data_IF_740232511012
#
_entry.id   IF_740232511012
#
_cell.length_a   1.000
_cell.length_b   1.000
_cell.length_c   1.000
_cell.angle_alpha   90.00
_cell.angle_beta   90.00
_cell.angle_gamma   90.00
#
_symmetry.space_group_name_H-M   'P 1'
#
loop_
_entity.id
_entity.type
_entity.pdbx_description
1 polymer ?
#
# COMPACT_ATOMS: atom_id res chain seq x y z
N UNK A 1 26.21 2.68 10.35
CA UNK A 1 25.44 3.84 10.09
C UNK A 1 24.07 3.61 10.31
N UNK A 2 23.14 5.32 9.98
CA UNK A 2 22.33 5.35 10.90
C UNK A 2 21.04 4.41 9.71
N UNK A 3 20.07 3.54 10.17
CA UNK A 3 19.23 2.75 9.40
C UNK A 3 18.46 3.95 8.16
N UNK A 4 18.13 3.40 7.33
CA UNK A 4 17.55 4.12 5.95
C UNK A 4 16.31 3.42 6.17
N UNK A 5 15.14 4.82 6.22
CA UNK A 5 13.87 4.79 6.57
C UNK A 5 13.29 4.79 4.78
N UNK A 6 13.80 5.90 4.38
CA UNK A 6 13.37 6.23 3.15
C UNK A 6 14.57 6.78 2.24
N UNK A 7 14.88 6.45 0.95
CA UNK A 7 15.80 6.47 -0.14
C UNK A 7 15.08 6.96 -1.57
N UNK A 8 15.99 7.37 -2.40
CA UNK A 8 15.87 7.23 -4.33
C UNK A 8 15.10 5.82 -4.81
N UNK A 9 13.92 5.70 -5.07
CA UNK A 9 13.06 4.83 -5.45
C UNK A 9 11.93 4.24 -4.44
N UNK A 10 11.83 5.08 -3.33
CA UNK A 10 10.70 4.50 -2.29
C UNK A 10 9.84 5.63 -2.84
N UNK A 11 8.63 5.11 -2.87
CA UNK A 11 7.48 5.85 -3.02
C UNK A 11 5.99 5.09 -2.51
N UNK A 12 5.11 6.69 -2.17
CA UNK A 12 3.99 6.64 -1.43
C UNK A 12 3.89 7.84 0.05
N UNK A 13 3.03 7.60 0.79
CA UNK A 13 2.46 8.28 1.44
C UNK A 13 3.55 9.53 2.64
N UNK A 14 4.52 8.26 2.81
CA UNK A 14 5.55 8.42 3.97
C UNK A 14 6.66 9.62 2.77
N UNK A 15 6.76 8.95 1.46
CA UNK A 15 7.58 9.67 0.71
C UNK A 15 6.51 11.24 0.49
N UNK A 16 5.61 11.14 0.15
CA UNK A 16 4.65 12.53 0.61
C UNK A 16 4.69 13.57 1.57
N UNK A 17 4.42 12.74 2.34
CA UNK A 17 4.45 13.52 4.15
C UNK A 17 6.37 14.26 4.14
N UNK A 18 7.04 13.93 3.40
CA UNK A 18 8.64 13.94 3.56
C UNK A 18 8.69 15.54 2.49
N UNK A 19 8.17 15.42 1.55
CA UNK A 19 7.96 16.40 0.48
C UNK A 19 7.62 17.36 1.12
N UNK A 20 5.99 17.07 1.58
CA UNK A 20 4.98 18.34 2.05
C UNK A 20 5.79 19.42 3.69
N UNK A 21 6.31 18.50 4.06
CA UNK A 21 7.52 18.96 5.21
C UNK A 21 8.32 19.80 4.69
N UNK A 22 9.12 19.41 3.79
CA UNK A 22 10.60 20.34 3.56
C UNK A 22 9.76 21.64 2.28
N UNK A 23 8.48 21.63 1.87
CA UNK A 23 8.26 22.57 1.70
C UNK A 23 7.74 23.59 2.29
N UNK A 24 6.78 23.24 3.50
CA UNK A 24 6.40 23.95 4.75
C UNK A 24 7.77 24.59 5.37
N UNK A 25 9.03 24.25 5.02
CA UNK A 25 10.18 24.71 5.98
C UNK A 25 10.68 25.50 4.67
N UNK A 26 10.14 26.01 3.54
CA UNK A 26 10.83 26.53 2.60
C UNK A 26 11.74 25.94 1.95
N UNK A 27 11.68 24.80 1.72
CA UNK A 27 13.29 23.96 1.27
C UNK A 27 12.29 23.76 -0.28
N UNK A 28 13.25 24.71 -1.19
CA UNK A 28 12.55 23.94 -2.51
C UNK A 28 12.30 22.82 -3.14
N UNK A 29 10.98 22.59 -3.79
CA UNK A 29 10.13 21.19 -4.25
C UNK A 29 9.41 21.54 -5.09
N UNK A 30 9.75 20.52 -6.23
CA UNK A 30 8.11 20.72 -6.80
C UNK A 30 6.75 19.86 -5.85
N UNK A 31 5.80 19.74 -6.70
CA UNK A 31 4.22 19.79 -5.73
C UNK A 31 4.31 18.09 -5.43
N UNK A 32 4.28 17.92 -4.41
CA UNK A 32 4.54 16.95 -3.62
C UNK A 32 3.48 15.45 -4.23
N UNK A 33 4.62 14.75 -5.18
CA UNK A 33 3.81 13.23 -6.14
C UNK A 33 4.04 12.10 -4.89
N UNK A 34 4.48 11.98 -3.68
CA UNK A 34 4.89 10.52 -3.70
C UNK A 34 6.21 9.74 -3.92
N UNK A 35 6.91 10.31 -4.88
CA UNK A 35 7.96 9.58 -5.82
C UNK A 35 9.29 10.50 -5.38
N UNK A 36 10.21 9.56 -4.04
CA UNK A 36 11.32 9.69 -3.70
C UNK A 36 12.34 9.60 -5.02
N UNK A 37 12.79 10.83 -6.25
CA UNK A 37 12.96 11.16 -6.99
C UNK A 37 14.66 12.03 -6.94
N UNK A 38 15.58 12.42 -7.42
CA UNK A 38 16.55 13.27 -7.55
C UNK A 38 16.21 14.77 -7.02
N UNK A 39 14.94 15.21 -7.04
CA UNK A 39 14.78 16.62 -6.80
C UNK A 39 14.28 16.54 -4.97
N UNK A 40 13.51 14.92 -4.73
CA UNK A 40 13.70 15.10 -3.33
C UNK A 40 14.71 14.47 -2.40
N UNK A 41 15.74 13.92 -2.89
CA UNK A 41 17.19 13.66 -2.46
C UNK A 41 17.62 15.30 -2.50
N UNK A 42 17.46 16.08 -3.37
CA UNK A 42 18.68 17.28 -3.89
C UNK A 42 18.20 18.32 -2.48
N UNK A 43 16.80 17.74 -2.10
CA UNK A 43 15.50 18.92 -0.99
C UNK A 43 16.15 18.60 0.34
N UNK A 44 16.53 17.21 0.51
CA UNK A 44 16.84 16.60 2.27
C UNK A 44 18.17 16.87 2.12
N UNK A 45 19.00 16.72 0.61
CA UNK A 45 20.43 17.46 1.16
C UNK A 45 20.95 18.73 1.61
N UNK A 46 19.67 19.76 1.35
CA UNK A 46 19.80 21.30 1.47
C UNK A 46 19.38 21.55 2.97
N UNK A 47 18.24 20.67 3.22
CA UNK A 47 17.92 20.58 4.58
C UNK A 47 18.67 20.56 5.49
N UNK A 48 18.99 19.05 5.25
CA UNK A 48 20.36 18.63 6.05
C UNK A 48 21.09 19.59 6.44
N UNK A 49 22.06 19.78 5.16
CA UNK A 49 22.92 21.32 5.39
C UNK A 49 22.75 22.31 6.26
N UNK A 50 21.20 22.70 6.37
CA UNK A 50 20.45 23.61 6.50
C UNK A 50 20.76 23.96 8.31
N UNK A 51 20.65 22.21 8.77
CA UNK A 51 20.52 22.11 9.66
C UNK A 51 21.63 20.88 10.73
N UNK A 52 22.50 21.59 9.84
CA UNK A 52 23.76 20.97 10.51
C UNK A 52 24.17 19.34 10.96
N UNK A 53 23.33 18.77 10.32
CA UNK A 53 22.77 17.02 9.94
C UNK A 53 23.80 16.47 8.69
N UNK A 54 24.09 15.44 8.67
CA UNK A 54 25.15 14.28 7.85
C UNK A 54 24.31 14.85 6.77
N UNK A 55 25.14 15.22 5.67
CA UNK A 55 24.41 15.05 4.25
C UNK A 55 23.96 14.21 3.44
N UNK A 56 23.37 13.10 3.78
CA UNK A 56 23.04 11.77 3.14
C UNK A 56 22.17 12.11 1.74
N UNK A 57 21.13 12.64 1.78
CA UNK A 57 20.18 12.93 0.68
C UNK A 57 18.88 11.80 1.05
N UNK A 58 19.01 10.97 2.34
CA UNK A 58 18.18 9.91 2.91
C UNK A 58 17.28 10.49 3.99
N UNK A 59 16.02 9.53 4.09
CA UNK A 59 15.55 9.80 5.47
C UNK A 59 15.79 8.56 6.34
N UNK A 60 16.24 8.91 7.48
CA UNK A 60 17.21 7.59 8.54
C UNK A 60 16.04 7.66 9.60
N UNK A 61 16.30 6.76 10.19
CA UNK A 61 14.94 6.46 11.75
C UNK A 61 15.07 7.56 12.55
N UNK A 62 16.47 8.41 12.28
CA UNK A 62 16.63 9.90 13.31
C UNK A 62 15.97 10.91 12.72
N UNK A 63 16.02 11.44 11.55
CA UNK A 63 15.99 12.32 10.85
C UNK A 63 14.85 12.02 10.94
N UNK A 64 13.80 10.93 10.45
CA UNK A 64 12.16 10.93 10.45
C UNK A 64 11.19 12.14 11.19
N UNK A 65 11.82 11.47 12.69
CA UNK A 65 10.73 12.69 14.00
C UNK A 65 11.42 13.85 13.87
N UNK A 66 13.07 13.96 13.46
CA UNK A 66 12.85 15.49 13.96
C UNK A 66 12.66 16.17 12.75
N UNK A 67 12.34 15.84 11.03
CA UNK A 67 12.11 16.46 10.06
C UNK A 67 10.40 16.33 9.84
N UNK A 68 9.39 15.48 10.65
CA UNK A 68 7.76 15.06 9.97
C UNK A 68 7.36 15.70 11.42
N UNK A 69 8.12 15.85 12.51
CA UNK A 69 7.73 16.16 14.17
C UNK A 69 6.65 14.66 14.03
N UNK A 70 6.47 13.26 13.48
CA UNK A 70 5.77 12.13 13.77
C UNK A 70 6.69 11.10 14.18
N UNK A 71 6.21 10.32 14.78
CA UNK A 71 6.63 8.97 15.21
C UNK A 71 6.95 8.22 13.75
N UNK A 72 8.58 7.31 13.85
CA UNK A 72 8.62 6.58 12.57
C UNK A 72 7.16 5.65 12.57
N UNK A 73 7.07 5.40 10.96
CA UNK A 73 6.07 4.21 10.67
C UNK A 73 6.44 3.48 11.27
N UNK A 74 5.53 2.23 11.75
CA UNK A 74 5.72 0.98 12.07
C UNK A 74 6.00 0.02 11.03
N UNK A 75 6.27 -1.22 11.28
CA UNK A 75 6.68 -2.28 10.01
C UNK A 75 5.89 -2.35 9.37
N UNK A 76 4.17 -2.39 9.44
CA UNK A 76 3.51 -2.92 9.52
C UNK A 76 3.12 -1.47 8.22
N UNK A 77 2.88 -0.80 8.67
CA UNK A 77 2.83 0.59 7.60
C UNK A 77 4.23 0.84 6.61
N UNK A 78 5.14 -0.05 6.88
CA UNK A 78 6.28 0.09 6.04
C UNK A 78 5.91 -1.03 4.96
N UNK A 79 5.37 -2.03 5.21
CA UNK A 79 5.07 -3.11 4.28
C UNK A 79 3.72 -3.22 3.75
N UNK A 80 2.70 -1.61 4.06
CA UNK A 80 1.66 -1.56 3.51
C UNK A 80 1.87 -1.03 2.56
N UNK A 81 3.02 0.26 2.82
CA UNK A 81 3.31 1.24 1.20
C UNK A 81 4.14 0.81 0.72
N UNK A 82 4.64 -0.08 0.88
CA UNK A 82 5.61 -1.43 -0.28
C UNK A 82 4.90 -1.92 -1.36
N UNK A 83 3.20 -2.40 -0.55
CA UNK A 83 2.17 -2.93 -1.21
C UNK A 83 1.66 -2.27 -1.97
N UNK A 84 1.25 -1.09 -1.71
CA UNK A 84 0.47 -0.20 -2.33
C UNK A 84 0.75 0.29 -3.28
N UNK A 85 2.11 0.63 -3.45
CA UNK A 85 3.21 1.13 -4.50
C UNK A 85 3.34 -0.02 -5.92
N UNK A 86 3.19 -1.31 -5.44
CA UNK A 86 3.56 -2.38 -6.18
C UNK A 86 1.85 -2.76 -6.92
N UNK A 87 1.38 -2.82 -6.04
CA UNK A 87 -0.26 -2.30 -6.86
C UNK A 87 -0.63 -1.63 -7.38
N UNK A 88 0.05 -0.14 -7.14
CA UNK A 88 0.09 1.19 -7.86
C UNK A 88 -1.47 1.80 -7.36
N UNK A 89 -1.49 1.17 -6.15
CA UNK A 89 -2.83 2.53 -5.52
C UNK A 89 -2.38 3.05 -4.71
N UNK A 90 -3.66 3.74 -3.82
CA UNK A 90 -2.90 5.01 -2.81
C UNK A 90 -4.61 5.37 -2.33
N UNK A 91 -4.49 5.94 -1.08
CA UNK A 91 -5.32 6.43 -0.24
C UNK A 91 -6.49 7.02 -0.91
N UNK A 92 -6.37 7.90 -2.00
CA UNK A 92 -7.50 8.33 -3.06
C UNK A 92 -8.01 7.83 -3.97
N UNK A 93 -7.11 7.09 -4.70
CA UNK A 93 -7.29 6.12 -5.99
C UNK A 93 -8.26 5.67 -5.85
N UNK A 94 -9.35 5.52 -7.21
CA UNK A 94 -10.68 5.27 -7.45
C UNK A 94 -10.60 4.74 -8.56
N UNK A 95 -10.79 3.62 -9.32
CA UNK A 95 -10.47 3.20 -10.29
C UNK A 95 -12.26 2.61 -10.59
N UNK A 96 -12.90 2.36 -12.02
CA UNK A 96 -14.17 1.43 -12.25
C UNK A 96 -14.10 0.57 -12.37
N UNK A 97 -15.05 -0.14 -13.08
CA UNK A 97 -15.55 -1.44 -12.91
C UNK A 97 -14.85 -2.49 -13.95
N UNK A 98 -13.53 -2.59 -14.47
CA UNK A 98 -13.47 -2.90 -15.28
C UNK A 98 -12.92 -4.48 -15.22
N UNK A 99 -13.35 -5.26 -14.03
CA UNK A 99 -12.86 -6.66 -14.06
C UNK A 99 -13.92 -7.05 -13.17
N UNK A 100 -15.18 -6.49 -13.06
CA UNK A 100 -16.30 -7.03 -12.61
C UNK A 100 -16.73 -7.10 -10.98
N UNK A 101 -15.87 -6.33 -10.25
CA UNK A 101 -15.34 -5.99 -8.75
C UNK A 101 -16.23 -4.96 -8.66
N UNK A 102 -16.84 -3.91 -8.97
CA UNK A 102 -17.10 -2.55 -9.23
C UNK A 102 -16.12 -1.77 -8.86
N UNK A 103 -16.26 -1.01 -8.00
CA UNK A 103 -15.64 0.48 -8.20
C UNK A 103 -14.58 -0.67 -7.04
N UNK A 104 -13.37 -0.05 -7.13
CA UNK A 104 -11.90 -0.16 -6.54
C UNK A 104 -11.14 1.28 -6.11
N UNK A 105 -11.28 1.36 -4.53
CA UNK A 105 -11.21 2.44 -4.11
C UNK A 105 -9.90 2.19 -2.87
N UNK A 106 -8.76 2.76 -2.56
CA UNK A 106 -8.02 2.89 -1.06
C UNK A 106 -6.65 2.39 -1.34
N UNK A 107 -5.79 2.17 -0.04
CA UNK A 107 -4.84 2.57 -0.12
C UNK A 107 -4.25 0.71 -0.71
N UNK A 108 -4.70 0.28 -0.83
CA UNK A 108 -4.63 -1.08 -1.58
C UNK A 108 -5.60 -2.32 -2.32
N UNK A 109 -6.16 -1.12 -2.72
CA UNK A 109 -7.59 -1.27 -3.74
C UNK A 109 -8.88 -2.55 -3.38
N UNK A 110 -9.74 -1.90 -2.50
CA UNK A 110 -10.44 -2.42 -1.91
C UNK A 110 -11.64 -2.11 -2.73
N UNK A 111 -12.63 -3.18 -2.75
CA UNK A 111 -13.41 -3.53 -3.93
C UNK A 111 -15.10 -3.43 -3.42
N UNK A 112 -15.83 -2.74 -3.86
CA UNK A 112 -17.07 -2.91 -3.93
C UNK A 112 -18.06 -4.40 -3.55
N UNK A 113 -17.34 -5.29 -4.69
CA UNK A 113 -17.75 -6.92 -4.64
C UNK A 113 -17.44 -7.77 -3.24
N UNK A 114 -16.37 -7.00 -2.61
CA UNK A 114 -15.99 -7.64 -1.37
C UNK A 114 -16.58 -7.21 -0.31
N UNK A 115 -16.94 -6.11 -0.57
CA UNK A 115 -18.06 -5.27 1.01
C UNK A 115 -16.62 -4.24 1.47
N UNK A 116 -15.50 -4.03 1.00
CA UNK A 116 -14.67 -3.44 2.12
C UNK A 116 -14.50 -2.43 1.55
N UNK A 117 -14.75 -1.46 0.27
CA UNK A 117 -15.58 0.30 0.25
C UNK A 117 -16.54 0.23 1.40
N UNK A 118 -17.77 -0.69 1.26
CA UNK A 118 -18.71 -0.18 1.96
C UNK A 118 -18.46 -0.58 3.29
N UNK A 119 -17.26 -1.17 3.90
CA UNK A 119 -17.45 -1.10 5.51
C UNK A 119 -16.14 0.23 5.60
N UNK A 120 -15.41 0.25 4.81
CA UNK A 120 -14.88 2.17 4.95
C UNK A 120 -15.89 3.27 5.12
N UNK A 121 -16.92 2.99 3.72
CA UNK A 121 -17.49 3.82 4.03
C UNK A 121 -18.96 4.29 4.94
N UNK A 122 -19.36 2.99 6.14
CA UNK A 122 -19.88 3.01 7.07
C UNK A 122 -19.26 3.06 8.29
N UNK A 123 -17.88 2.75 8.15
CA UNK A 123 -17.35 3.21 9.78
C UNK A 123 -17.06 4.53 9.18
N UNK A 124 -16.60 5.55 8.41
CA UNK A 124 -16.07 6.86 8.25
C UNK A 124 -17.63 7.51 8.50
N UNK A 125 -19.08 7.10 8.04
CA UNK A 125 -20.16 8.01 8.64
C UNK A 125 -20.71 7.68 9.84
N UNK A 126 -20.05 6.37 10.84
CA UNK A 126 -20.01 5.62 12.03
C UNK A 126 -19.39 7.15 12.81
N UNK A 127 -17.89 7.05 12.58
CA UNK A 127 -16.86 7.20 13.75
C UNK A 127 -16.59 8.97 13.04
N UNK A 128 -17.18 9.26 12.05
CA UNK A 128 -17.35 10.88 11.65
C UNK A 128 -18.06 11.14 10.92
N UNK A 129 -18.90 11.36 11.33
CA UNK A 129 -20.06 12.32 10.40
C UNK A 129 -20.04 13.73 10.17
N UNK A 130 -20.58 13.53 8.65
CA UNK A 130 -20.18 14.38 8.01
C UNK A 130 -19.19 15.02 6.65
N UNK A 131 -18.00 13.79 7.28
CA UNK A 131 -16.95 13.69 6.03
C UNK A 131 -17.53 13.31 4.87
N UNK A 132 -18.14 12.19 4.91
CA UNK A 132 -18.59 11.64 3.30
C UNK A 132 -19.55 13.08 2.63
N UNK A 133 -20.94 14.09 3.55
CA UNK A 133 -21.29 15.07 2.50
C UNK A 133 -19.98 15.82 2.58
N UNK A 134 -19.60 16.57 3.05
CA UNK A 134 -18.27 17.13 3.01
C UNK A 134 -17.25 16.58 1.79
N UNK A 135 -17.04 15.62 1.10
CA UNK A 135 -16.35 15.09 0.09
C UNK A 135 -17.30 14.73 -1.30
N UNK A 136 -18.44 14.22 -0.63
CA UNK A 136 -19.00 13.73 -2.32
C UNK A 136 -20.30 14.76 -2.15
N UNK A 137 -20.66 15.93 -1.51
CA UNK A 137 -21.57 17.08 -1.78
C UNK A 137 -22.76 16.65 -2.21
N UNK A 138 -23.13 17.06 -3.60
CA UNK A 138 -24.56 16.34 -4.22
C UNK A 138 -24.47 15.29 -4.66
N UNK A 139 -23.32 14.41 -4.90
CA UNK A 139 -23.83 13.07 -4.66
C UNK A 139 -23.44 11.88 -3.41
N UNK A 140 -23.66 13.07 -1.90
CA UNK A 140 -24.34 11.93 -0.92
C UNK A 140 -25.39 10.90 -0.83
N UNK A 141 -26.17 12.09 -1.40
CA UNK A 141 -27.59 10.87 -1.14
C UNK A 141 -27.57 9.32 -2.00
N UNK A 142 -26.95 9.85 -3.42
CA UNK A 142 -26.14 8.48 -4.52
C UNK A 142 -25.65 7.57 -3.71
N UNK A 143 -24.22 7.98 -3.52
CA UNK A 143 -23.24 7.34 -2.42
C UNK A 143 -24.04 6.25 -1.28
N UNK A 144 -25.14 7.60 -0.46
CA UNK A 144 -26.23 6.69 0.71
C UNK A 144 -26.59 5.68 0.43
N UNK A 145 -27.50 5.81 -0.83
CA UNK A 145 -28.53 4.66 -1.33
C UNK A 145 -27.47 3.41 -1.94
N UNK A 146 -26.40 3.92 -2.92
CA UNK A 146 -25.28 2.54 -2.77
C UNK A 146 -25.26 1.82 -2.25
N UNK A 147 -24.49 2.11 -0.77
CA UNK A 147 -24.10 1.09 0.14
C UNK A 147 -25.44 0.62 0.51
N UNK A 148 -26.23 0.91 0.13
CA UNK A 148 -27.81 -0.04 0.98
C UNK A 148 -28.15 -1.33 0.19
N UNK A 149 -28.64 -0.72 -1.26
CA UNK A 149 -28.88 -1.84 -2.19
C UNK A 149 -28.13 -2.84 -2.46
N UNK A 150 -28.59 -4.09 -2.61
CA UNK A 150 -27.99 -5.20 -3.43
C UNK A 150 -27.09 -5.05 -3.87
N UNK A 151 -25.92 -6.10 -3.94
CA UNK A 151 -24.57 -6.18 -4.61
C UNK A 151 -24.47 -5.86 -5.61
N UNK A 152 -25.45 -7.10 -6.98
CA UNK A 152 -25.52 -6.96 -8.45
C UNK A 152 -25.78 -5.31 -8.27
N UNK A 153 -26.52 -5.31 -7.65
CA UNK A 153 -27.16 -3.00 -8.00
C UNK A 153 -26.22 -2.16 -7.63
N UNK A 154 -25.07 -2.89 -6.61
CA UNK A 154 -24.13 -1.83 -6.30
C UNK A 154 -22.98 -1.64 -7.44
N UNK A 155 -22.59 -3.45 -7.58
CA UNK A 155 -22.06 -3.25 -9.12
C UNK A 155 -22.17 -2.62 -10.59
N UNK A 156 -23.89 -2.81 -10.77
CA UNK A 156 -24.25 -2.14 -11.63
C UNK A 156 -24.68 -0.32 -11.75
N UNK A 157 -24.34 -0.06 -10.32
CA UNK A 157 -24.39 1.47 -10.12
C UNK A 157 -22.53 1.67 -10.61
N UNK A 158 -21.19 0.89 -10.17
CA UNK A 158 -20.49 1.37 -10.35
C UNK A 158 -20.13 0.94 -11.58
N UNK A 159 -20.35 0.45 -12.45
CA UNK A 159 -20.21 0.21 -14.00
C UNK A 159 -21.10 1.35 -14.50
N UNK A 160 -22.13 2.07 -14.23
CA UNK A 160 -22.58 3.51 -14.51
C UNK A 160 -21.87 4.72 -14.78
N UNK A 161 -20.85 4.37 -13.55
CA UNK A 161 -19.83 5.25 -13.02
C UNK A 161 -18.52 5.41 -13.61
N UNK A 162 -18.51 4.57 -14.81
CA UNK A 162 -17.47 3.78 -15.41
C UNK A 162 -17.33 4.07 -16.85
N UNK A 163 -15.64 4.81 -16.98
CA UNK A 163 -15.35 5.62 -18.66
C UNK A 163 -15.51 4.25 -19.33
N UNK A 164 -15.86 4.04 -20.58
CA UNK A 164 -15.81 2.64 -21.72
C UNK A 164 -15.14 2.91 -22.32
N UNK A 165 -14.50 1.93 -23.43
CA UNK A 165 -14.81 0.61 -23.22
C UNK A 165 -13.82 -0.28 -22.58
N UNK A 166 -12.69 0.57 -21.69
CA UNK A 166 -11.94 -0.53 -20.90
C UNK A 166 -12.56 -0.75 -19.44
N UNK A 167 -13.58 0.79 -19.16
CA UNK A 167 -14.13 1.35 -17.70
C UNK A 167 -13.04 0.86 -16.55
N UNK A 168 -11.42 1.33 -16.90
CA UNK A 168 -10.67 1.59 -15.36
C UNK A 168 -10.82 3.09 -15.30
N UNK A 169 -11.65 4.11 -15.65
CA UNK A 169 -11.10 5.87 -15.25
C UNK A 169 -13.12 5.63 -14.98
N UNK A 170 -12.92 6.26 -13.17
CA UNK A 170 -14.50 6.60 -13.18
C UNK A 170 -14.88 8.30 -13.87
N UNK A 171 -16.08 8.33 -14.20
CA UNK A 171 -16.58 9.70 -13.82
C UNK A 171 -15.96 11.15 -13.60
N UNK A 172 -15.74 11.98 -13.36
CA UNK A 172 -14.81 12.89 -13.00
C UNK A 172 -15.54 13.19 -11.25
N UNK A 173 -16.80 13.17 -11.32
CA UNK A 173 -17.84 13.80 -10.25
C UNK A 173 -17.36 12.88 -8.87
N UNK A 174 -17.59 11.77 -8.87
CA UNK A 174 -16.94 10.57 -8.42
C UNK A 174 -15.63 10.51 -7.96
N UNK A 175 -14.83 10.32 -9.06
CA UNK A 175 -13.34 10.47 -8.77
C UNK A 175 -12.74 11.75 -7.74
N UNK A 176 -13.73 12.61 -8.40
CA UNK A 176 -12.64 13.69 -7.06
C UNK A 176 -13.34 13.38 -6.05
N UNK A 177 -14.97 13.16 -6.21
CA UNK A 177 -15.28 12.88 -4.80
C UNK A 177 -14.29 12.09 -3.58
N UNK A 178 -14.73 10.99 -4.03
CA UNK A 178 -13.65 9.47 -3.82
C UNK A 178 -11.53 10.31 -3.70
N UNK A 179 -11.67 11.10 -3.84
CA UNK A 179 -10.34 11.67 -4.40
C UNK A 179 -10.01 12.66 -2.50
N UNK A 180 -10.72 13.18 -2.88
CA UNK A 180 -10.74 14.52 -1.62
C UNK A 180 -11.23 13.56 -0.16
N UNK A 181 -12.41 12.30 0.25
CA UNK A 181 -12.44 11.68 0.77
C UNK A 181 -11.78 11.01 1.73
N UNK A 182 -10.85 10.33 0.89
CA UNK A 182 -9.34 9.79 0.92
C UNK A 182 -8.43 10.56 0.88
N UNK A 183 -8.21 11.49 0.66
CA UNK A 183 -7.15 12.70 1.14
C UNK A 183 -7.39 12.96 2.91
N UNK A 184 -8.51 12.82 3.62
CA UNK A 184 -8.67 12.76 4.95
C UNK A 184 -8.29 11.94 5.87
N UNK A 185 -7.09 12.79 6.33
CA UNK A 185 -6.25 11.85 7.81
C UNK A 185 -7.26 10.97 8.24
N UNK A 186 -8.17 10.77 8.69
CA UNK A 186 -9.59 10.13 9.44
C UNK A 186 -9.78 9.32 8.62
N UNK A 187 -10.26 9.14 7.49
CA UNK A 187 -9.98 8.12 6.32
C UNK A 187 -9.20 7.19 5.90
N UNK A 188 -7.96 7.83 5.72
CA UNK A 188 -6.53 7.07 5.99
C UNK A 188 -6.46 6.31 7.20
N UNK A 189 -6.79 6.76 8.31
CA UNK A 189 -6.40 5.97 9.25
C UNK A 189 -7.83 4.77 9.46
N UNK A 190 -8.91 5.17 8.93
CA UNK A 190 -9.66 4.05 8.78
C UNK A 190 -9.56 2.90 7.57
N UNK A 191 -8.82 3.59 6.69
CA UNK A 191 -8.69 2.25 6.00
C UNK A 191 -7.21 1.50 6.03
N UNK A 192 -5.93 2.06 6.92
CA UNK A 192 -5.00 1.68 7.00
C UNK A 192 -5.59 0.86 8.01
N UNK A 193 -6.60 0.99 9.29
CA UNK A 193 -6.97 -0.28 10.31
C UNK A 193 -8.15 -1.28 9.42
N UNK A 194 -8.84 -1.06 8.88
CA UNK A 194 -9.09 -2.27 7.76
C UNK A 194 -8.31 -2.91 7.08
N UNK A 195 -7.28 -2.36 6.55
CA UNK A 195 -6.13 -3.12 5.99
C UNK A 195 -5.71 -4.28 6.52
N UNK A 196 -5.30 -3.70 7.91
CA UNK A 196 -4.31 -4.51 9.04
C UNK A 196 -5.35 -5.37 9.24
N UNK A 197 -6.66 -5.26 9.74
CA UNK A 197 -7.55 -6.00 10.12
C UNK A 197 -8.06 -7.50 9.43
N UNK A 198 -7.73 -7.03 7.86
CA UNK A 198 -8.40 -7.86 6.81
C UNK A 198 -7.52 -8.59 6.65
N UNK A 199 -5.60 -8.29 6.60
CA UNK A 199 -4.97 -8.92 5.81
C UNK A 199 -3.67 -8.72 6.64
N UNK A 200 -3.06 -8.04 7.39
CA UNK A 200 -1.89 -7.97 7.97
C UNK A 200 -1.71 -9.22 9.11
N UNK A 201 -3.62 -8.78 10.24
CA UNK A 201 -3.79 -9.88 11.17
C UNK A 201 -3.50 -11.45 10.58
N UNK A 202 -4.20 -11.75 9.58
CA UNK A 202 -3.58 -13.51 9.03
C UNK A 202 -2.45 -13.29 8.51
N UNK A 203 -1.76 -12.16 7.97
CA UNK A 203 -0.22 -12.27 7.75
C UNK A 203 0.35 -12.60 8.74
N UNK A 204 0.50 -12.02 9.75
CA UNK A 204 1.36 -12.16 11.23
C UNK A 204 0.84 -13.95 11.51
N UNK A 205 -0.18 -14.38 11.22
CA UNK A 205 -0.36 -15.76 11.58
C UNK A 205 0.54 -16.90 11.01
N UNK A 206 0.43 -16.36 9.36
CA UNK A 206 1.10 -16.79 8.52
C UNK A 206 2.56 -16.79 9.26
N UNK A 207 3.28 -15.62 9.05
CA UNK A 207 4.72 -15.74 9.72
C UNK A 207 4.92 -16.37 10.76
N UNK A 208 4.15 -16.22 11.80
CA UNK A 208 4.17 -17.44 12.84
C UNK A 208 4.53 -19.20 12.87
N UNK A 209 3.62 -18.89 12.11
CA UNK A 209 3.07 -20.84 11.31
C UNK A 209 4.60 -21.15 11.21
N UNK A 210 5.44 -20.41 9.88
CA UNK A 210 6.35 -20.61 9.29
C UNK A 210 7.39 -20.22 10.23
N UNK A 211 8.04 -19.62 10.99
CA UNK A 211 8.80 -20.17 11.69
C UNK A 211 9.50 -18.39 11.56
N UNK A 212 8.69 -17.55 11.12
CA UNK A 212 9.62 -16.33 10.05
C UNK A 212 9.74 -15.22 11.57
N UNK A 213 11.07 -14.77 11.19
CA UNK A 213 11.76 -13.52 11.98
C UNK A 213 11.63 -11.86 11.82
N UNK A 214 12.01 -12.11 10.28
CA UNK A 214 12.54 -10.41 10.06
C UNK A 214 11.49 -10.03 9.22
N UNK A 215 11.90 -8.76 8.49
CA UNK A 215 11.08 -7.95 8.62
C UNK A 215 10.38 -8.10 7.21
N UNK A 216 11.60 -8.53 6.33
CA UNK A 216 11.46 -8.77 4.62
C UNK A 216 10.05 -10.75 4.65
N UNK A 217 10.03 -11.40 5.72
CA UNK A 217 9.15 -12.04 6.22
C UNK A 217 8.02 -11.98 6.86
N UNK A 218 8.05 -10.34 6.96
CA UNK A 218 6.57 -10.58 7.63
C UNK A 218 5.92 -9.31 6.45
N UNK A 219 6.35 -8.77 5.49
CA UNK A 219 6.49 -7.92 4.63
C UNK A 219 5.71 -8.48 3.33
N UNK A 220 6.45 -9.88 3.36
CA UNK A 220 6.61 -10.99 2.24
C UNK A 220 4.81 -12.00 2.49
N UNK A 221 4.46 -11.83 4.02
CA UNK A 221 3.77 -12.19 4.31
C UNK A 221 2.42 -11.70 3.71
N UNK A 222 2.61 -10.19 4.67
CA UNK A 222 1.38 -9.24 3.97
C UNK A 222 1.10 -9.21 2.66
N UNK A 223 2.32 -9.17 1.86
CA UNK A 223 1.71 -8.90 0.25
C UNK A 223 1.11 -10.24 -0.56
N UNK A 224 1.11 -11.11 0.26
CA UNK A 224 0.50 -12.61 -0.20
C UNK A 224 -0.82 -12.41 0.45
N UNK A 225 -1.28 -12.02 1.88
CA UNK A 225 -2.35 -12.00 1.66
C UNK A 225 -3.27 -10.76 1.00
N UNK A 226 -2.73 -10.00 0.53
CA UNK A 226 -3.29 -8.71 -0.21
C UNK A 226 -3.22 -9.49 -1.42
N UNK A 227 -2.26 -9.52 -2.31
CA UNK A 227 -2.69 -10.09 -3.63
C UNK A 227 -3.29 -11.16 -3.61
N UNK A 228 -3.16 -12.45 -2.82
CA UNK A 228 -3.35 -14.08 -3.32
C UNK A 228 -4.59 -14.10 -2.09
N UNK A 229 -4.72 -13.81 -1.10
CA UNK A 229 -6.02 -13.89 -0.10
C UNK A 229 -5.35 -14.50 1.17
N UNK A 230 -4.21 -15.78 0.67
CA UNK A 230 -4.04 -16.69 1.84
C UNK A 230 -2.37 -17.18 0.71
N UNK A 231 -1.73 -18.39 1.78
CA UNK A 231 -1.23 -19.26 1.30
C UNK A 231 -1.83 -20.32 1.01
N UNK A 232 -2.17 -20.98 -0.22
CA UNK A 232 -3.25 -22.31 -0.60
C UNK A 232 -2.31 -23.39 0.02
N UNK A 233 -3.05 -24.20 -0.02
CA UNK A 233 -2.67 -25.68 0.89
C UNK A 233 -1.90 -26.34 0.73
N UNK A 234 -1.79 -26.20 -1.37
CA UNK A 234 -0.47 -27.32 -2.09
C UNK A 234 1.04 -26.17 -1.67
N UNK A 235 0.61 -24.93 -1.52
CA UNK A 235 1.75 -24.51 -1.53
C UNK A 235 2.84 -24.23 -0.40
N UNK A 236 1.98 -24.79 0.70
CA UNK A 236 2.21 -24.98 2.12
C UNK A 236 2.93 -25.95 2.27
N UNK A 237 2.28 -27.22 1.77
CA UNK A 237 2.64 -28.43 1.62
C UNK A 237 3.97 -28.71 0.90
N UNK A 238 4.39 -27.92 -0.14
CA UNK A 238 5.22 -27.59 -0.86
C UNK A 238 6.26 -27.20 -0.17
N UNK A 239 6.02 -25.88 0.32
CA UNK A 239 7.16 -25.04 1.58
C UNK A 239 7.28 -26.30 2.47
N UNK A 240 6.60 -26.80 3.15
CA UNK A 240 7.19 -27.92 4.43
C UNK A 240 7.60 -28.88 4.04
N UNK A 241 7.76 -29.20 2.88
CA UNK A 241 7.94 -30.49 2.27
C UNK A 241 10.23 -30.18 2.03
N UNK A 242 9.99 -28.73 1.52
CA UNK A 242 11.35 -28.12 1.43
C UNK A 242 12.65 -28.12 2.77
N UNK A 243 12.03 -28.34 4.02
CA UNK A 243 12.95 -28.55 5.18
C UNK A 243 14.10 -28.05 5.24
N UNK A 244 13.50 -26.61 4.60
CA UNK A 244 14.60 -25.35 4.67
C UNK A 244 15.20 -24.59 6.18
N UNK A 245 16.38 -24.54 6.58
CA UNK A 245 16.50 -24.23 7.67
C UNK A 245 16.86 -22.46 7.70
N UNK A 246 17.43 -21.91 6.73
CA UNK A 246 17.97 -20.24 6.65
C UNK A 246 16.47 -19.23 6.19
N UNK A 247 16.44 -18.41 7.28
CA UNK A 247 15.06 -17.69 6.52
C UNK A 247 15.07 -17.29 5.02
N UNK A 248 15.87 -16.57 4.61
CA UNK A 248 16.31 -15.90 3.22
C UNK A 248 15.84 -17.20 2.57
N UNK A 249 16.17 -18.39 2.43
CA UNK A 249 15.81 -19.51 1.72
C UNK A 249 14.42 -20.09 2.04
N UNK A 250 13.78 -19.98 3.05
CA UNK A 250 12.64 -20.20 3.32
C UNK A 250 11.57 -18.99 2.42
N UNK A 251 12.06 -17.92 2.55
CA UNK A 251 11.07 -16.59 2.00
C UNK A 251 11.58 -17.09 0.42
N UNK A 252 12.54 -17.42 -0.44
CA UNK A 252 12.31 -17.52 -1.43
C UNK A 252 11.87 -19.22 -2.08
N UNK A 253 11.57 -19.95 -1.22
CA UNK A 253 10.35 -21.47 -0.98
C UNK A 253 9.51 -20.90 -1.15
N UNK A 254 8.87 -19.90 0.12
CA UNK A 254 7.58 -19.51 -0.05
C UNK A 254 6.91 -18.72 -1.39
N UNK A 255 7.94 -17.75 -2.13
CA UNK A 255 7.87 -16.65 -3.16
C UNK A 255 7.28 -17.65 -4.01
N UNK A 256 8.30 -18.83 -4.54
CA UNK A 256 8.05 -19.50 -5.52
C UNK A 256 6.72 -20.57 -5.59
N UNK A 257 6.58 -20.82 -4.10
CA UNK A 257 5.65 -22.20 -3.98
C UNK A 257 4.18 -21.14 -4.49
N UNK A 258 3.98 -20.02 -3.36
CA UNK A 258 2.78 -19.27 -4.25
C UNK A 258 2.58 -18.74 -5.73
N UNK A 259 3.98 -18.55 -6.37
CA UNK A 259 3.51 -18.04 -7.50
C UNK A 259 3.02 -19.47 -8.46
N UNK A 260 3.49 -20.32 -8.16
CA UNK A 260 3.69 -22.05 -9.05
C UNK A 260 1.66 -22.07 -8.87
N UNK A 261 0.94 -21.73 -7.64
CA UNK A 261 -0.50 -21.90 -7.37
C UNK A 261 -1.08 -20.65 -7.71
N UNK A 262 -0.92 -19.87 -8.67
CA UNK A 262 -1.31 -18.38 -9.33
C UNK A 262 -1.44 -19.12 -10.82
N UNK A 263 -2.69 -18.38 -11.42
CA UNK A 263 -2.75 -18.77 -12.83
C UNK A 263 -1.59 -18.58 -13.78
N UNK A 264 -1.72 -19.23 -15.10
CA UNK A 264 -0.21 -19.27 -15.63
C UNK A 264 0.03 -18.57 -16.52
N UNK A 265 -0.97 -17.71 -16.50
CA UNK A 265 -0.90 -16.23 -18.12
C UNK A 265 0.19 -15.17 -16.48
N UNK A 266 -0.24 -15.26 -15.20
CA UNK A 266 0.18 -14.31 -14.00
C UNK A 266 1.47 -14.86 -13.08
N UNK A 267 1.66 -16.37 -13.43
CA UNK A 267 2.49 -16.99 -12.63
C UNK A 267 3.73 -16.50 -12.04
N UNK A 268 4.48 -15.65 -13.45
CA UNK A 268 5.75 -15.14 -14.18
C UNK A 268 5.94 -13.66 -13.22
N UNK A 269 4.75 -13.19 -13.02
CA UNK A 269 4.48 -12.04 -12.80
C UNK A 269 4.39 -11.89 -11.47
N UNK A 270 3.79 -12.64 -10.66
CA UNK A 270 3.42 -12.81 -9.30
C UNK A 270 5.11 -13.59 -8.71
N UNK A 271 5.80 -14.49 -9.20
CA UNK A 271 7.11 -14.94 -8.76
C UNK A 271 8.02 -14.16 -8.69
N UNK A 272 8.21 -12.89 -9.59
CA UNK A 272 8.84 -11.92 -10.03
C UNK A 272 8.81 -11.02 -8.38
N UNK A 273 7.18 -10.36 -8.00
CA UNK A 273 6.92 -10.12 -7.41
C UNK A 273 7.30 -10.52 -5.89
N UNK A 274 7.09 -11.99 -5.59
CA UNK A 274 7.42 -12.51 -4.42
C UNK A 274 8.74 -12.58 -4.28
N UNK A 275 9.80 -13.00 -5.07
CA UNK A 275 11.06 -12.96 -4.92
C UNK A 275 11.37 -11.63 -4.48
N UNK A 276 11.49 -10.18 -5.40
CA UNK A 276 11.68 -9.44 -4.58
C UNK A 276 11.18 -8.83 -3.26
N UNK A 277 10.16 -9.28 -2.92
CA UNK A 277 10.24 -8.67 -1.70
C UNK A 277 11.02 -10.31 -0.47
N UNK A 278 10.83 -11.50 -0.90
CA UNK A 278 11.48 -12.40 -0.17
C UNK A 278 13.44 -12.11 -0.19
N UNK A 279 14.03 -11.19 -1.85
CA UNK A 279 15.24 -11.03 -1.26
C UNK A 279 15.64 -9.82 -1.27
N UNK A 280 15.04 -8.88 -0.73
CA UNK A 280 14.84 -7.44 -0.39
C UNK A 280 14.92 -6.51 -1.97
N UNK A 281 15.03 -7.02 -3.21
CA UNK A 281 15.69 -6.32 -4.31
C UNK A 281 15.15 -6.92 -5.77
N UNK A 282 14.60 -6.47 -6.75
CA UNK A 282 14.59 -6.58 -7.45
C UNK A 282 13.58 -6.14 -8.82
N UNK A 283 13.01 -6.00 -10.02
CA UNK A 283 11.86 -5.46 -10.70
C UNK A 283 10.67 -5.38 -10.81
N UNK A 284 9.50 -4.90 -10.35
CA UNK A 284 8.27 -5.32 -10.38
C UNK A 284 7.34 -4.33 -11.83
N UNK A 285 6.46 -4.40 -12.08
CA UNK A 285 6.17 -3.88 -13.00
C UNK A 285 6.92 -2.40 -13.46
N UNK A 286 7.94 -2.28 -14.07
CA UNK A 286 8.86 -1.54 -14.15
C UNK A 286 9.48 -0.72 -13.12
N UNK A 287 9.12 -0.94 -11.75
CA UNK A 287 9.59 -0.67 -10.37
C UNK A 287 11.05 -1.29 -10.03
N UNK A 288 12.21 -0.58 -10.28
CA UNK A 288 13.49 -1.24 -9.40
C UNK A 288 13.12 -0.73 -7.98
N UNK A 289 13.04 -2.17 -7.18
CA UNK A 289 12.91 -2.06 -5.68
C UNK A 289 14.16 -2.67 -5.27
N UNK A 290 14.69 -1.66 -4.36
CA UNK A 290 15.42 -2.21 -3.14
C UNK A 290 14.90 -1.59 -1.54
N UNK A 291 14.40 -2.90 -0.93
CA UNK A 291 13.56 -2.29 0.41
C UNK A 291 14.78 -1.86 1.30
N UNK A 292 15.96 -2.02 1.65
CA UNK A 292 16.10 -0.82 2.53
C UNK A 292 16.01 0.29 2.49
N UNK A 293 15.78 0.40 0.98
CA UNK A 293 15.38 2.33 0.33
C UNK A 293 14.04 2.55 1.06
N UNK A 294 13.25 1.30 1.26
CA UNK A 294 11.75 1.70 1.78
C UNK A 294 11.63 1.42 2.90
N UNK A 295 12.98 1.27 4.22
CA UNK A 295 12.89 0.77 5.30
C UNK A 295 13.07 -0.87 5.93
N UNK A 296 12.76 -1.59 4.85
CA UNK A 296 12.57 -3.10 4.81
C UNK A 296 14.01 -3.61 4.74
N UNK A 297 14.22 -4.29 5.75
CA UNK A 297 15.83 -5.08 5.95
C UNK A 297 15.94 -6.61 6.08
N UNK A 298 16.66 -7.45 6.22
CA UNK A 298 16.73 -8.48 6.70
C UNK A 298 17.04 -8.81 7.95
N UNK A 299 16.61 -7.85 8.62
CA UNK A 299 16.98 -7.95 10.28
C UNK A 299 15.62 -8.33 11.12
N UNK A 300 15.85 -8.91 12.43
CA UNK A 300 14.59 -9.90 13.22
C UNK A 300 13.95 -8.90 13.68
N UNK A 301 12.55 -9.34 14.10
CA UNK A 301 11.48 -7.81 14.89
C UNK A 301 11.13 -9.06 15.76
#
# INVERSE_FOLDING_TARGET
>A
MARTLLARGARGVYVQQVQVKLQQLSIPLDAPDGIFGGNTEAALKQYQKLNALPVTGLVDFDLWPRLTGQPVPTLEERALQLTAAIEGHGYTLAVGNFDGAGLTWGIIGFTVKFGLVQQILDTVAREHPGMIRSAFVDLTRDLERMRTIPLEQQVAFCDRLSIPPAKHRLVDPWRIAFDRLGSMSEVQAIQRRIAFAQYMTPAKRTFRSLGLTTELGLALCFDIHVQNGSIKRQAMDTIKAARVRSEPELRRVIANAVADQSREAFREDVRRRKLAIATGSGVVHGMTLRLENWGLEDVAV
#
